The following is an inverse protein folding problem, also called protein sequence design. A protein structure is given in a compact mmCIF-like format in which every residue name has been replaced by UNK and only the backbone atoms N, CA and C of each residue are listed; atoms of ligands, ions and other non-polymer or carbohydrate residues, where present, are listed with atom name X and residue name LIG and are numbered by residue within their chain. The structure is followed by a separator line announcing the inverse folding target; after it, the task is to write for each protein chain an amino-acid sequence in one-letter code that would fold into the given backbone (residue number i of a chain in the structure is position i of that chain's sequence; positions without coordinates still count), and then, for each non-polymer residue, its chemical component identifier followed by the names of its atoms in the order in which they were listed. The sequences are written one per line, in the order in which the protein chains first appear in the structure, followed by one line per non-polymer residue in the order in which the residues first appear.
data_IF_054573768210
#
_entry.id   IF_054573768210
#
_cell.length_a   1.000
_cell.length_b   1.000
_cell.length_c   1.000
_cell.angle_alpha   90.00
_cell.angle_beta   90.00
_cell.angle_gamma   90.00
#
_symmetry.space_group_name_H-M   'P 1'
#
loop_
_entity.id
_entity.type
_entity.pdbx_description
1 polymer ?
#
# COMPACT_ATOMS: atom_id res chain seq x y z
N UNK A 1 -13.10 -0.39 40.96
CA UNK A 1 -12.16 1.17 40.84
C UNK A 1 -11.33 0.55 39.68
N UNK A 2 -11.46 1.35 38.42
CA UNK A 2 -10.67 1.22 37.04
C UNK A 2 -9.57 2.29 37.29
N UNK A 3 -8.68 1.84 37.19
CA UNK A 3 -7.08 2.84 36.67
C UNK A 3 -6.98 3.20 35.27
N UNK A 4 -7.35 4.79 35.24
CA UNK A 4 -7.10 4.89 33.99
C UNK A 4 -5.48 4.65 33.34
N UNK A 5 -5.51 4.52 32.24
CA UNK A 5 -3.66 4.46 31.90
C UNK A 5 -4.18 5.40 30.55
N UNK A 6 -2.85 6.73 30.72
CA UNK A 6 -3.22 7.18 29.78
C UNK A 6 -2.56 7.31 28.43
N UNK A 7 -3.68 6.87 27.38
CA UNK A 7 -3.13 6.76 25.58
C UNK A 7 -2.56 8.08 25.90
N UNK A 8 -1.00 8.22 25.53
CA UNK A 8 -0.23 9.24 24.47
C UNK A 8 -0.17 7.93 23.42
N UNK A 9 -0.24 8.75 22.01
CA UNK A 9 0.36 8.02 20.79
C UNK A 9 2.24 8.54 20.71
N UNK A 10 2.79 7.73 20.73
CA UNK A 10 4.29 7.86 20.34
C UNK A 10 4.80 8.44 18.80
N UNK A 11 4.44 9.44 19.13
CA UNK A 11 4.87 10.52 18.01
C UNK A 11 6.07 10.39 17.78
N UNK A 12 7.07 9.40 16.29
CA UNK A 12 7.80 9.65 15.86
C UNK A 12 8.48 10.78 15.25
N UNK A 13 7.83 12.00 15.12
CA UNK A 13 8.09 12.76 14.23
C UNK A 13 9.14 14.06 14.75
N UNK A 14 9.36 13.69 16.19
CA UNK A 14 10.42 14.73 16.53
C UNK A 14 12.06 14.03 16.32
N UNK A 15 11.97 12.86 15.30
CA UNK A 15 13.47 12.71 14.61
C UNK A 15 14.69 13.33 13.46
N UNK A 16 13.28 14.42 13.14
CA UNK A 16 13.68 14.81 11.45
C UNK A 16 14.09 16.50 11.75
N UNK A 17 14.27 16.83 12.90
CA UNK A 17 14.68 18.21 12.86
C UNK A 17 16.59 17.86 12.74
N UNK A 18 16.94 18.81 11.27
CA UNK A 18 18.29 18.71 11.62
C UNK A 18 18.57 19.93 12.63
N UNK A 19 19.40 19.41 13.39
CA UNK A 19 19.76 20.92 14.17
C UNK A 19 20.71 21.34 13.50
N UNK A 20 20.51 22.63 12.32
CA UNK A 20 21.22 23.14 11.61
C UNK A 20 21.93 24.17 12.77
N UNK A 21 23.27 23.64 13.12
CA UNK A 21 24.59 24.33 13.87
C UNK A 21 24.84 25.46 12.87
N UNK A 22 24.31 26.84 12.47
CA UNK A 22 24.56 27.99 11.76
C UNK A 22 26.04 28.16 12.60
N UNK A 23 26.98 28.25 11.60
CA UNK A 23 28.20 28.89 11.95
C UNK A 23 28.16 30.59 12.47
N UNK A 24 28.60 31.07 13.10
CA UNK A 24 28.30 32.91 13.66
C UNK A 24 28.12 33.32 12.65
N UNK A 25 27.71 34.33 11.79
CA UNK A 25 27.87 35.56 11.20
C UNK A 25 28.97 36.17 11.36
N UNK A 26 30.19 37.03 10.27
CA UNK A 26 31.07 37.51 10.61
C UNK A 26 30.64 39.39 10.25
N UNK A 27 31.05 40.39 11.44
CA UNK A 27 30.67 41.49 10.82
C UNK A 27 32.04 42.19 10.53
N UNK A 28 32.05 42.56 8.83
CA UNK A 28 32.93 43.84 8.70
C UNK A 28 31.95 44.71 8.69
N UNK A 29 32.88 45.80 9.60
CA UNK A 29 33.19 47.17 9.16
C UNK A 29 33.83 48.21 10.62
N UNK A 30 35.02 49.07 10.01
CA UNK A 30 35.73 49.80 10.46
C UNK A 30 35.55 50.96 11.42
N UNK A 31 36.46 51.84 12.18
CA UNK A 31 37.80 52.00 11.92
C UNK A 31 38.40 52.60 13.13
N UNK A 32 39.82 52.55 13.38
CA UNK A 32 40.91 53.36 13.62
C UNK A 32 41.99 53.00 14.84
N UNK A 33 43.16 53.28 14.86
CA UNK A 33 44.64 53.48 15.43
C UNK A 33 44.67 54.32 15.85
N UNK A 34 45.69 54.57 17.18
CA UNK A 34 47.09 54.00 17.35
C UNK A 34 47.07 53.64 19.09
N UNK A 35 48.31 52.55 18.78
CA UNK A 35 49.17 52.39 19.66
C UNK A 35 48.75 50.97 21.04
N UNK A 36 49.49 50.27 20.49
CA UNK A 36 50.25 49.29 21.36
C UNK A 36 49.75 48.76 22.79
N UNK A 37 48.83 47.12 22.59
CA UNK A 37 50.04 46.49 23.42
C UNK A 37 50.25 45.31 22.60
N UNK A 38 51.04 44.37 22.79
CA UNK A 38 51.43 43.52 22.19
C UNK A 38 50.75 41.79 22.84
N UNK A 39 50.36 41.07 21.92
CA UNK A 39 50.21 39.97 22.08
C UNK A 39 50.02 39.30 21.06
N UNK A 40 50.45 38.38 19.63
CA UNK A 40 50.20 37.78 18.63
C UNK A 40 49.55 36.44 19.74
N UNK A 41 48.29 36.28 19.30
CA UNK A 41 47.42 34.72 19.41
C UNK A 41 48.15 33.93 18.66
N UNK A 42 49.16 33.44 19.45
CA UNK A 42 50.06 32.55 18.37
C UNK A 42 49.59 31.75 18.07
N UNK A 43 50.44 30.63 17.28
CA UNK A 43 49.73 29.26 16.64
C UNK A 43 49.52 28.46 17.56
N UNK A 44 49.87 28.30 19.09
CA UNK A 44 49.31 27.76 19.91
C UNK A 44 47.80 28.02 20.37
N UNK A 45 46.99 29.56 20.31
CA UNK A 45 45.97 29.58 20.54
C UNK A 45 45.07 28.92 19.66
N UNK A 46 45.00 28.85 18.20
CA UNK A 46 44.29 28.46 17.43
C UNK A 46 44.92 26.66 17.20
N UNK A 47 46.12 26.14 17.71
CA UNK A 47 46.33 24.16 17.53
C UNK A 47 45.88 24.33 18.82
N UNK A 48 45.19 25.08 20.14
CA UNK A 48 44.62 24.40 21.55
C UNK A 48 42.66 24.60 21.04
N UNK A 49 42.45 25.58 20.20
CA UNK A 49 41.16 25.51 19.90
C UNK A 49 40.67 24.31 18.54
N UNK A 50 41.59 24.00 17.87
CA UNK A 50 41.05 22.57 16.80
C UNK A 50 41.78 21.28 17.73
N UNK A 51 42.41 21.49 18.84
CA UNK A 51 42.38 19.91 19.46
C UNK A 51 41.46 19.95 20.18
N UNK A 52 41.15 21.11 20.77
CA UNK A 52 39.30 20.83 21.50
C UNK A 52 38.53 20.44 20.78
N UNK A 53 38.16 21.27 19.45
CA UNK A 53 37.23 20.52 18.55
C UNK A 53 37.52 19.18 17.91
N UNK A 54 38.45 18.77 17.72
CA UNK A 54 38.72 17.30 17.62
C UNK A 54 38.89 16.42 18.70
N UNK A 55 38.93 17.08 20.02
CA UNK A 55 38.22 15.88 20.99
C UNK A 55 36.56 16.11 21.37
N UNK A 56 36.28 17.15 20.64
CA UNK A 56 34.92 17.31 20.88
C UNK A 56 33.75 16.56 20.27
N UNK A 57 34.82 16.40 18.66
CA UNK A 57 34.24 15.50 17.79
C UNK A 57 34.38 14.00 17.93
N UNK A 58 35.20 13.64 18.27
CA UNK A 58 36.03 12.40 19.01
C UNK A 58 34.76 11.87 19.93
N UNK A 59 34.52 12.74 21.05
CA UNK A 59 33.44 12.23 22.14
C UNK A 59 32.47 12.29 21.79
N UNK A 60 31.43 13.18 20.70
CA UNK A 60 30.70 13.18 19.98
C UNK A 60 30.04 12.36 19.40
N UNK A 61 30.94 11.38 18.38
CA UNK A 61 31.54 10.01 17.99
C UNK A 61 31.71 8.86 18.81
N UNK A 62 31.94 8.77 19.67
CA UNK A 62 32.24 7.75 20.96
C UNK A 62 30.56 7.84 21.26
N UNK A 63 29.83 8.62 21.73
CA UNK A 63 28.52 8.93 22.22
C UNK A 63 27.87 8.19 21.78
N UNK A 64 27.19 8.24 19.71
CA UNK A 64 26.84 8.33 19.23
C UNK A 64 26.92 6.60 18.70
N UNK A 65 28.34 6.11 19.07
CA UNK A 65 28.85 5.08 19.07
C UNK A 65 28.24 3.74 19.86
N UNK A 66 28.54 4.63 20.82
CA UNK A 66 27.76 4.09 22.57
C UNK A 66 26.05 3.93 22.29
N UNK A 67 25.66 4.89 21.67
CA UNK A 67 23.73 4.75 21.53
C UNK A 67 23.44 4.24 20.14
N UNK A 68 24.42 3.95 19.19
CA UNK A 68 23.89 2.56 18.08
C UNK A 68 24.08 1.48 18.55
N UNK A 69 25.16 0.93 19.55
CA UNK A 69 25.38 -0.09 20.02
C UNK A 69 24.18 -0.57 20.96
N UNK A 70 23.92 0.51 21.65
CA UNK A 70 22.55 0.23 22.74
C UNK A 70 21.30 -0.13 21.63
N UNK A 71 21.10 0.54 20.74
CA UNK A 71 20.54 0.70 20.01
C UNK A 71 19.76 -1.01 19.54
N UNK A 72 21.51 -1.66 19.27
CA UNK A 72 21.44 -2.48 17.94
C UNK A 72 21.40 -3.53 18.96
N UNK A 73 21.63 -3.58 20.49
CA UNK A 73 21.40 -4.61 21.48
C UNK A 73 19.94 -4.59 21.78
N UNK A 74 19.24 -3.52 21.72
CA UNK A 74 17.93 -3.47 22.09
C UNK A 74 17.10 -4.33 21.28
N UNK A 75 17.54 -4.31 19.75
CA UNK A 75 16.72 -4.49 18.79
C UNK A 75 16.69 -5.97 18.67
N UNK A 76 17.79 -6.49 18.93
CA UNK A 76 18.60 -7.57 19.14
C UNK A 76 17.34 -8.73 19.94
N UNK A 77 17.39 -7.99 21.39
CA UNK A 77 17.08 -8.39 22.19
C UNK A 77 15.59 -8.80 21.92
N UNK A 78 15.19 -7.62 21.79
CA UNK A 78 13.03 -7.67 20.72
C UNK A 78 13.35 -8.81 19.91
N UNK A 79 13.91 -8.75 18.96
CA UNK A 79 13.63 -9.76 17.61
C UNK A 79 13.89 -10.90 18.45
N UNK A 80 14.44 -11.59 19.37
CA UNK A 80 14.33 -12.95 20.15
C UNK A 80 13.20 -13.08 21.02
N UNK A 81 12.68 -11.73 21.62
CA UNK A 81 11.25 -11.94 22.52
C UNK A 81 10.34 -12.52 21.14
N UNK A 82 10.50 -11.61 20.33
CA UNK A 82 9.18 -11.79 19.50
C UNK A 82 8.90 -13.38 18.43
N UNK A 83 10.15 -13.47 18.69
CA UNK A 83 10.75 -15.10 18.32
C UNK A 83 10.01 -16.09 19.32
N UNK A 84 10.89 -15.87 20.17
CA UNK A 84 10.15 -17.00 21.21
C UNK A 84 8.18 -16.65 21.76
N UNK A 85 7.44 -15.91 21.69
CA UNK A 85 6.45 -15.49 21.23
C UNK A 85 5.57 -16.35 20.45
N UNK A 86 6.15 -15.89 19.04
CA UNK A 86 5.80 -16.43 18.04
C UNK A 86 6.03 -17.93 18.30
N UNK A 87 6.62 -18.72 18.62
CA UNK A 87 6.94 -19.78 18.51
C UNK A 87 6.03 -20.51 19.71
N UNK A 88 5.78 -19.98 20.79
CA UNK A 88 5.13 -20.08 21.90
C UNK A 88 3.37 -20.08 21.42
N UNK A 89 3.25 -19.16 20.93
CA UNK A 89 1.59 -18.83 20.25
C UNK A 89 1.21 -18.97 18.72
N UNK A 90 2.78 -20.06 17.92
CA UNK A 90 2.08 -19.95 16.92
C UNK A 90 0.73 -20.76 16.28
N UNK A 91 0.22 -21.81 17.07
CA UNK A 91 -1.41 -21.90 16.54
C UNK A 91 -2.43 -21.14 16.80
N UNK A 92 -1.95 -20.35 17.52
CA UNK A 92 -2.93 -18.99 17.75
C UNK A 92 -2.94 -17.83 17.36
N UNK A 93 -1.84 -17.45 16.77
CA UNK A 93 -1.28 -16.69 14.86
C UNK A 93 -2.00 -17.19 14.03
N UNK A 94 -1.85 -18.70 13.86
CA UNK A 94 -2.30 -19.04 12.94
C UNK A 94 -4.04 -19.37 12.71
N UNK A 95 -4.87 -19.37 13.97
CA UNK A 95 -6.28 -19.59 14.05
C UNK A 95 -6.92 -18.14 14.27
N UNK A 96 -6.48 -17.07 14.78
CA UNK A 96 -6.79 -16.08 15.44
C UNK A 96 -6.23 -14.84 13.96
N UNK A 97 -7.52 -14.52 13.11
CA UNK A 97 -6.40 -13.40 11.92
C UNK A 97 -6.57 -12.13 12.96
N UNK A 98 -6.92 -11.43 13.72
CA UNK A 98 -7.02 -10.42 14.52
C UNK A 98 -5.25 -10.27 15.39
N UNK A 99 -5.08 -11.75 15.90
CA UNK A 99 -3.36 -11.71 16.97
C UNK A 99 -2.41 -11.87 15.68
N UNK A 100 -3.10 -12.23 14.54
CA UNK A 100 -1.90 -12.39 13.14
C UNK A 100 -1.60 -11.09 12.30
N UNK A 101 -2.76 -10.48 12.42
CA UNK A 101 -2.57 -8.85 12.19
C UNK A 101 -1.74 -7.87 13.11
N UNK A 102 -1.65 -8.28 14.74
CA UNK A 102 -1.34 -7.32 15.08
C UNK A 102 0.36 -7.82 15.76
N UNK A 103 0.32 -9.34 15.35
CA UNK A 103 1.81 -9.89 15.61
C UNK A 103 2.91 -9.33 13.91
N UNK A 104 2.08 -9.11 12.82
CA UNK A 104 2.69 -8.44 11.83
C UNK A 104 2.66 -7.36 12.15
N UNK A 105 1.81 -6.52 12.66
CA UNK A 105 2.66 -4.80 13.12
C UNK A 105 3.63 -4.41 13.34
N UNK A 106 3.34 -6.02 14.99
CA UNK A 106 4.50 -5.30 15.42
C UNK A 106 5.91 -5.87 14.98
N UNK A 107 5.89 -7.30 13.65
CA UNK A 107 7.69 -6.98 13.18
C UNK A 107 7.52 -6.00 12.20
N UNK A 108 6.78 -5.61 11.62
CA UNK A 108 7.13 -4.16 10.69
C UNK A 108 7.46 -3.11 11.16
N UNK A 109 6.54 -2.84 12.47
CA UNK A 109 7.66 -1.57 12.94
C UNK A 109 9.27 -1.77 13.11
N UNK A 110 9.53 -2.85 13.42
CA UNK A 110 10.96 -3.30 13.52
C UNK A 110 11.80 -3.61 12.16
N UNK A 111 10.96 -3.43 11.60
CA UNK A 111 11.79 -3.46 9.83
C UNK A 111 12.13 -5.07 9.25
N UNK A 112 11.39 -6.40 9.94
CA UNK A 112 11.14 -7.91 9.93
C UNK A 112 10.12 -8.00 9.35
N UNK A 113 10.12 -8.75 8.32
CA UNK A 113 9.13 -9.29 7.63
C UNK A 113 8.57 -11.02 8.01
N UNK A 114 7.71 -10.98 8.60
CA UNK A 114 7.56 -12.43 9.19
C UNK A 114 7.69 -13.55 7.80
N UNK A 115 7.58 -12.71 6.56
CA UNK A 115 6.96 -13.35 5.17
C UNK A 115 7.67 -13.64 4.10
N UNK A 116 9.02 -12.91 4.32
CA UNK A 116 9.91 -12.85 3.55
C UNK A 116 11.25 -13.64 3.07
N UNK A 117 11.19 -15.01 3.69
CA UNK A 117 11.98 -15.83 3.16
C UNK A 117 11.48 -17.60 3.47
N UNK A 118 11.65 -17.88 2.91
CA UNK A 118 11.10 -19.84 3.74
C UNK A 118 12.18 -20.35 3.68
N UNK A 119 13.64 -19.74 3.77
CA UNK A 119 15.25 -20.32 4.63
C UNK A 119 14.92 -18.76 5.59
N UNK A 120 14.52 -18.34 5.95
CA UNK A 120 14.41 -16.96 6.71
C UNK A 120 14.27 -17.53 8.28
N UNK A 121 14.60 -17.27 9.30
CA UNK A 121 14.57 -16.90 10.80
C UNK A 121 13.03 -17.22 11.14
N UNK A 122 12.23 -16.48 10.44
CA UNK A 122 10.83 -16.66 10.49
C UNK A 122 9.96 -17.57 9.69
N UNK A 123 10.14 -18.03 8.88
CA UNK A 123 9.32 -18.90 7.78
C UNK A 123 9.26 -20.26 8.51
N UNK A 124 10.61 -20.64 8.76
CA UNK A 124 11.09 -22.13 8.99
C UNK A 124 10.47 -22.23 10.46
N UNK A 125 10.50 -21.61 11.54
CA UNK A 125 10.35 -21.42 13.26
C UNK A 125 8.84 -21.45 13.11
N UNK A 126 8.43 -20.65 12.09
CA UNK A 126 6.71 -19.94 12.89
C UNK A 126 5.76 -20.70 11.86
N UNK A 127 6.05 -20.93 10.78
CA UNK A 127 5.10 -21.43 9.52
C UNK A 127 4.06 -20.35 9.38
N UNK A 128 4.72 -19.44 9.74
CA UNK A 128 3.06 -18.04 9.45
C UNK A 128 3.63 -17.84 7.88
N UNK A 129 4.34 -18.17 7.55
CA UNK A 129 4.82 -17.91 6.12
C UNK A 129 4.37 -18.95 5.30
N UNK A 130 3.84 -20.26 5.46
CA UNK A 130 3.17 -21.29 5.08
C UNK A 130 1.69 -20.80 4.71
N UNK A 131 1.16 -20.33 5.97
CA UNK A 131 -0.42 -19.46 5.95
C UNK A 131 -0.74 -18.30 4.65
N UNK A 132 0.21 -18.01 4.18
CA UNK A 132 0.10 -16.74 3.06
C UNK A 132 0.31 -17.50 2.17
N UNK A 133 1.58 -18.37 2.02
CA UNK A 133 2.09 -18.96 0.79
C UNK A 133 0.67 -19.61 0.03
N UNK A 134 0.25 -20.64 1.07
CA UNK A 134 -1.12 -21.68 0.75
C UNK A 134 -2.34 -20.58 0.22
N UNK A 135 -2.71 -19.39 1.41
CA UNK A 135 -3.63 -18.58 0.54
C UNK A 135 -2.96 -17.56 -0.79
N UNK A 136 -2.03 -17.59 -1.15
CA UNK A 136 -1.54 -16.85 -1.96
C UNK A 136 -1.44 -17.66 -3.23
N UNK A 137 -1.33 -19.06 -2.99
CA UNK A 137 -2.21 -20.35 -4.72
C UNK A 137 -3.68 -19.85 -4.22
N UNK A 138 -3.96 -20.26 -3.07
CA UNK A 138 -5.42 -19.72 -3.61
C UNK A 138 -6.33 -18.82 -4.25
N UNK A 139 -6.13 -17.91 -4.02
CA UNK A 139 -5.97 -16.45 -4.44
C UNK A 139 -5.66 -16.39 -6.12
N UNK A 140 -4.60 -16.88 -6.37
CA UNK A 140 -4.03 -16.91 -7.59
C UNK A 140 -5.02 -18.41 -8.66
N UNK A 141 -5.40 -19.30 -7.88
CA UNK A 141 -6.78 -20.21 -8.55
C UNK A 141 -7.54 -19.50 -8.75
N UNK A 142 -8.28 -18.94 -7.70
CA UNK A 142 -9.61 -18.30 -7.90
C UNK A 142 -9.30 -16.99 -8.95
N UNK A 143 -8.52 -16.09 -9.45
CA UNK A 143 -8.02 -15.46 -10.55
C UNK A 143 -7.68 -15.99 -11.56
N UNK A 144 -6.83 -17.27 -11.56
CA UNK A 144 -7.14 -17.84 -12.73
C UNK A 144 -8.61 -17.99 -13.40
N UNK A 145 -9.55 -19.05 -12.27
CA UNK A 145 -10.95 -19.70 -12.84
C UNK A 145 -11.66 -18.63 -13.31
N UNK A 146 -11.77 -17.46 -12.72
CA UNK A 146 -12.52 -16.27 -13.22
C UNK A 146 -11.74 -15.62 -14.23
N UNK A 147 -10.38 -15.53 -14.89
CA UNK A 147 -9.99 -14.46 -15.67
C UNK A 147 -10.81 -14.43 -17.02
N UNK A 148 -11.66 -15.78 -17.20
CA UNK A 148 -12.50 -16.00 -18.76
C UNK A 148 -13.92 -14.66 -18.46
N UNK A 149 -13.93 -14.61 -17.55
CA UNK A 149 -15.33 -13.90 -17.09
C UNK A 149 -15.11 -11.88 -17.02
N UNK A 150 -14.26 -11.86 -16.36
CA UNK A 150 -13.31 -10.82 -15.53
C UNK A 150 -12.35 -9.86 -15.96
N UNK A 151 -11.97 -10.52 -16.86
CA UNK A 151 -10.40 -9.55 -17.93
C UNK A 151 -9.49 -10.16 -16.74
N UNK A 152 -9.14 -10.53 -15.44
CA UNK A 152 -8.54 -10.47 -14.83
C UNK A 152 -8.29 -9.44 -13.12
N UNK A 153 -9.67 -8.27 -13.61
CA UNK A 153 -9.85 -7.49 -12.56
C UNK A 153 -11.19 -7.79 -11.89
N UNK A 154 -10.95 -7.76 -10.59
CA UNK A 154 -11.72 -8.01 -9.66
C UNK A 154 -12.38 -7.87 -8.03
N UNK A 155 -13.51 -7.59 -7.59
CA UNK A 155 -13.10 -6.66 -6.33
C UNK A 155 -12.10 -7.70 -5.11
N UNK A 156 -11.52 -7.20 -4.42
CA UNK A 156 -10.45 -7.62 -3.37
C UNK A 156 -11.70 -8.39 -2.09
N UNK A 157 -13.21 -7.89 -1.74
CA UNK A 157 -13.53 -8.52 -1.57
C UNK A 157 -14.76 -9.96 -1.82
N UNK A 158 -14.43 -9.49 -2.81
CA UNK A 158 -15.08 -10.89 -3.88
C UNK A 158 -13.82 -12.17 -3.88
N UNK A 159 -12.85 -11.58 -4.09
CA UNK A 159 -11.98 -12.45 -3.89
C UNK A 159 -11.61 -12.89 -2.31
N UNK A 160 -12.02 -12.71 -1.93
CA UNK A 160 -12.17 -12.69 0.10
C UNK A 160 -13.49 -13.86 0.29
N UNK A 161 -14.34 -13.26 -0.42
CA UNK A 161 -15.62 -14.47 -0.30
C UNK A 161 -15.64 -15.73 -0.76
N UNK A 162 -14.61 -15.79 -2.11
CA UNK A 162 -14.37 -17.09 -3.19
C UNK A 162 -13.71 -17.84 -2.43
N UNK A 163 -12.20 -17.37 -1.11
CA UNK A 163 -11.58 -17.82 -0.38
C UNK A 163 -12.44 -18.76 0.87
N UNK A 164 -13.06 -17.71 1.20
CA UNK A 164 -13.82 -17.75 2.48
C UNK A 164 -14.30 -19.49 2.15
N UNK A 165 -15.99 -19.13 1.00
CA UNK A 165 -16.37 -20.57 0.56
C UNK A 165 -15.72 -21.20 -0.02
N UNK A 166 -14.37 -21.52 -0.63
CA UNK A 166 -13.44 -22.69 -0.80
C UNK A 166 -13.68 -23.26 0.47
N UNK A 167 -12.90 -22.68 1.47
CA UNK A 167 -11.76 -23.67 2.52
C UNK A 167 -12.89 -24.21 3.47
N UNK A 168 -14.56 -23.18 3.28
CA UNK A 168 -16.05 -24.06 4.12
C UNK A 168 -16.34 -25.07 3.53
N UNK A 169 -16.24 -25.08 2.19
CA UNK A 169 -16.49 -26.44 1.41
C UNK A 169 -15.39 -27.31 1.71
N UNK A 170 -14.27 -26.96 2.03
CA UNK A 170 -13.29 -28.62 1.63
C UNK A 170 -13.57 -28.72 3.31
N UNK A 171 -13.76 -27.93 4.16
CA UNK A 171 -13.86 -28.28 5.28
C UNK A 171 -14.85 -29.14 5.98
N UNK A 172 -16.11 -29.37 4.91
CA UNK A 172 -17.47 -29.85 4.97
C UNK A 172 -16.84 -31.27 4.62
N UNK A 173 -16.03 -31.65 3.48
CA UNK A 173 -16.01 -32.73 2.58
C UNK A 173 -14.82 -33.70 3.47
N UNK A 174 -14.07 -32.64 4.26
CA UNK A 174 -13.01 -33.29 5.12
C UNK A 174 -13.76 -34.22 6.71
N UNK A 175 -15.26 -34.20 6.36
CA UNK A 175 -15.83 -34.49 7.92
C UNK A 175 -15.18 -33.43 9.51
N UNK A 176 -14.91 -32.32 9.38
CA UNK A 176 -14.14 -31.21 10.21
C UNK A 176 -15.29 -30.75 10.74
N UNK A 177 -15.32 -30.19 11.86
CA UNK A 177 -16.15 -29.02 12.41
C UNK A 177 -15.25 -27.86 11.78
N UNK A 178 -15.47 -26.98 10.38
CA UNK A 178 -15.25 -26.37 9.50
C UNK A 178 -14.61 -24.82 9.90
N UNK A 179 -15.52 -24.51 10.52
CA UNK A 179 -15.33 -23.17 10.91
C UNK A 179 -14.14 -22.95 12.32
N UNK A 180 -13.84 -23.63 12.26
CA UNK A 180 -12.39 -24.12 13.98
C UNK A 180 -11.38 -23.60 13.31
N UNK A 181 -11.09 -24.32 12.11
CA UNK A 181 -9.22 -24.46 11.01
C UNK A 181 -9.12 -23.09 10.89
N UNK A 182 -8.27 -22.42 11.41
CA UNK A 182 -7.88 -21.14 10.66
C UNK A 182 -8.68 -19.66 9.58
N UNK A 183 -9.07 -19.36 10.27
CA UNK A 183 -9.92 -18.10 9.95
C UNK A 183 -8.89 -17.17 8.85
N UNK A 184 -9.61 -16.59 7.82
CA UNK A 184 -9.00 -15.76 6.81
C UNK A 184 -9.50 -14.19 7.40
N UNK A 185 -8.94 -13.21 7.05
CA UNK A 185 -9.57 -11.86 7.08
C UNK A 185 -9.39 -11.43 5.92
N UNK A 186 -9.92 -10.03 5.29
CA UNK A 186 -9.88 -9.45 4.26
C UNK A 186 -8.35 -8.74 4.28
N UNK A 187 -7.81 -8.43 5.59
CA UNK A 187 -6.27 -7.78 5.55
C UNK A 187 -5.10 -9.29 5.03
N UNK A 188 -5.45 -10.56 5.51
CA UNK A 188 -4.64 -11.71 5.27
C UNK A 188 -4.92 -11.78 3.67
N UNK A 189 -6.08 -11.76 2.76
CA UNK A 189 -5.97 -11.60 1.27
C UNK A 189 -5.00 -10.53 0.63
N UNK A 190 -5.34 -9.40 1.14
CA UNK A 190 -4.61 -8.68 0.66
C UNK A 190 -3.26 -8.44 0.84
N UNK A 191 -2.49 -8.59 2.24
CA UNK A 191 -1.28 -9.31 2.45
C UNK A 191 -0.66 -10.18 1.33
N UNK A 192 -1.36 -11.23 1.05
CA UNK A 192 -1.27 -12.10 0.33
C UNK A 192 -0.80 -11.60 -0.76
N UNK A 193 -2.00 -10.76 -1.50
CA UNK A 193 -1.81 -10.18 -2.78
C UNK A 193 -0.09 -9.58 -2.99
N UNK A 194 0.32 -8.96 -2.08
CA UNK A 194 1.35 -8.06 -1.82
C UNK A 194 2.01 -8.81 -1.99
N UNK A 195 2.63 -10.23 -1.56
CA UNK A 195 3.44 -10.70 -1.58
C UNK A 195 4.07 -11.37 -3.07
N UNK A 196 2.32 -11.88 -3.44
CA UNK A 196 2.28 -12.24 -5.07
C UNK A 196 3.04 -11.36 -6.40
N UNK A 197 3.36 -10.13 -5.53
CA UNK A 197 4.31 -9.46 -6.33
C UNK A 197 5.84 -9.81 -6.78
N UNK A 198 6.70 -10.79 -5.92
CA UNK A 198 7.58 -11.54 -5.96
C UNK A 198 7.93 -12.07 -7.04
N UNK A 199 6.91 -12.71 -7.56
CA UNK A 199 6.41 -13.40 -8.55
C UNK A 199 6.29 -12.32 -9.95
N UNK A 200 6.67 -11.52 -10.22
CA UNK A 200 6.55 -10.29 -11.48
C UNK A 200 5.08 -9.48 -11.17
N UNK A 201 4.79 -9.19 -12.45
CA UNK A 201 4.04 -8.32 -13.09
C UNK A 201 2.42 -8.93 -13.01
N UNK A 202 2.36 -9.75 -12.34
CA UNK A 202 0.57 -10.96 -12.57
C UNK A 202 -0.42 -10.15 -11.84
N UNK A 203 -0.07 -9.85 -10.58
CA UNK A 203 -0.74 -9.57 -9.22
C UNK A 203 -0.72 -8.01 -8.56
N UNK A 204 -1.46 -7.14 -8.47
CA UNK A 204 -1.70 -5.94 -8.21
C UNK A 204 -2.79 -5.45 -7.48
N UNK A 205 -2.92 -4.55 -6.56
CA UNK A 205 -3.89 -4.32 -5.42
C UNK A 205 -3.99 -2.68 -7.03
N UNK A 206 -5.12 -2.30 -7.21
CA UNK A 206 -5.40 -1.36 -7.62
C UNK A 206 -7.08 -0.88 -7.31
N UNK A 207 -7.09 0.79 -6.50
CA UNK A 207 -8.31 1.45 -6.49
C UNK A 207 -8.92 1.85 -7.32
N UNK A 208 -10.34 1.64 -7.68
CA UNK A 208 -11.11 2.35 -8.76
C UNK A 208 -12.25 2.53 -8.06
N UNK A 209 -12.43 3.88 -8.01
CA UNK A 209 -13.15 4.58 -6.88
C UNK A 209 -13.03 4.69 -5.52
N UNK A 210 -13.98 3.58 -5.05
CA UNK A 210 -14.12 3.62 -3.24
C UNK A 210 -13.16 2.32 -3.11
N UNK A 211 -13.40 1.25 -4.18
CA UNK A 211 -13.23 0.10 -3.88
C UNK A 211 -11.90 -0.25 -4.44
N UNK A 212 -11.26 -1.39 -3.53
CA UNK A 212 -10.20 -2.02 -3.95
C UNK A 212 -10.16 -3.17 -4.71
N UNK A 213 -9.23 -3.28 -5.81
CA UNK A 213 -9.59 -4.54 -7.08
C UNK A 213 -8.19 -5.35 -7.07
N UNK A 214 -8.57 -6.51 -7.28
CA UNK A 214 -7.33 -7.57 -7.83
C UNK A 214 -6.71 -7.81 -9.08
N UNK A 215 -5.66 -6.91 -9.55
CA UNK A 215 -5.51 -7.49 -11.20
C UNK A 215 -4.59 -8.34 -10.96
N UNK A 216 -5.17 -9.11 -11.59
CA UNK A 216 -4.59 -10.88 -11.98
C UNK A 216 -3.60 -10.78 -13.32
N UNK A 217 -3.33 -9.80 -14.16
CA UNK A 217 -2.50 -10.46 -15.11
C UNK A 217 -1.77 -8.87 -15.98
N UNK A 218 -0.97 -8.77 -16.16
CA UNK A 218 -0.31 -7.49 -16.67
C UNK A 218 -1.08 -6.89 -18.05
N UNK A 219 -1.31 -5.51 -17.31
CA UNK A 219 -1.65 -4.39 -18.13
C UNK A 219 -1.77 -3.38 -17.34
N UNK A 220 -1.52 -2.17 -18.47
CA UNK A 220 -1.96 -1.20 -17.59
C UNK A 220 -3.33 0.03 -17.73
N UNK A 221 -3.57 0.60 -16.59
CA UNK A 221 -4.61 1.19 -16.46
C UNK A 221 -4.07 2.89 -17.04
N UNK A 222 -4.30 3.60 -18.07
CA UNK A 222 -3.91 4.93 -18.41
C UNK A 222 -5.33 5.57 -17.27
N UNK A 223 -4.61 7.09 -17.58
CA UNK A 223 -6.04 8.22 -16.46
C UNK A 223 -7.28 7.94 -17.76
N UNK A 224 -7.33 7.36 -18.60
CA UNK A 224 -8.98 7.64 -19.26
C UNK A 224 -9.17 6.29 -18.67
N UNK A 225 -8.63 5.15 -18.85
CA UNK A 225 -9.30 4.05 -18.89
C UNK A 225 -9.75 4.11 -16.92
N UNK A 226 -9.03 4.73 -15.96
CA UNK A 226 -8.81 4.89 -14.55
C UNK A 226 -9.80 6.01 -14.40
N UNK A 227 -10.25 6.71 -15.55
CA UNK A 227 -11.64 7.64 -15.07
C UNK A 227 -13.14 6.93 -15.51
N UNK A 228 -13.07 6.45 -17.11
CA UNK A 228 -13.64 5.57 -17.21
C UNK A 228 -14.68 4.44 -16.35
N UNK A 229 -13.63 3.60 -15.13
CA UNK A 229 -13.79 2.88 -14.50
C UNK A 229 -14.56 3.14 -13.29
N UNK A 230 -14.19 4.32 -12.83
CA UNK A 230 -14.35 5.27 -11.87
C UNK A 230 -15.93 6.11 -11.95
N UNK A 231 -16.25 6.23 -12.93
CA UNK A 231 -17.33 6.91 -13.54
C UNK A 231 -18.39 6.10 -13.64
N UNK A 232 -18.26 5.02 -14.35
CA UNK A 232 -19.05 3.46 -13.86
C UNK A 232 -19.21 2.79 -12.66
N UNK A 233 -18.13 2.93 -11.96
CA UNK A 233 -18.61 2.14 -10.67
C UNK A 233 -19.63 3.14 -9.59
N UNK A 234 -19.13 4.93 -9.82
CA UNK A 234 -20.08 5.73 -9.40
C UNK A 234 -21.48 5.53 -9.50
N UNK A 235 -22.12 5.49 -11.20
CA UNK A 235 -23.17 5.48 -11.82
C UNK A 235 -23.86 4.28 -11.87
N UNK A 236 -23.25 3.07 -11.34
CA UNK A 236 -24.15 1.62 -11.19
C UNK A 236 -23.15 1.06 -12.32
N UNK A 237 -23.13 -0.29 -11.77
CA UNK A 237 -22.22 -1.84 -12.58
C UNK A 237 -23.27 -2.28 -13.01
N UNK A 238 -24.39 -2.35 -12.89
CA UNK A 238 -25.72 -3.09 -13.46
C UNK A 238 -25.79 -3.26 -14.85
N UNK A 239 -26.36 -1.99 -15.26
CA UNK A 239 -26.50 -1.60 -16.65
C UNK A 239 -25.40 -1.53 -17.62
N UNK A 240 -25.63 -1.54 -18.83
CA UNK A 240 -24.84 -1.45 -19.92
C UNK A 240 -24.82 0.08 -20.04
N UNK A 241 -24.29 0.19 -21.64
CA UNK A 241 -23.85 1.85 -21.61
C UNK A 241 -23.20 1.90 -23.19
N UNK A 242 -24.07 2.88 -23.74
CA UNK A 242 -23.44 3.02 -25.01
C UNK A 242 -22.36 3.68 -25.21
N UNK A 243 -21.55 3.98 -26.33
CA UNK A 243 -20.22 5.09 -27.08
C UNK A 243 -21.04 6.59 -26.68
N UNK A 244 -22.47 6.76 -26.64
CA UNK A 244 -22.71 8.03 -26.92
C UNK A 244 -23.70 8.61 -25.39
N UNK A 245 -23.75 7.23 -24.64
CA UNK A 245 -24.05 7.41 -23.12
C UNK A 245 -22.59 7.92 -22.68
N UNK A 246 -21.62 7.11 -22.64
CA UNK A 246 -20.50 7.45 -21.70
C UNK A 246 -20.44 9.05 -22.46
N UNK A 247 -20.00 9.18 -23.38
CA UNK A 247 -19.87 10.39 -23.83
C UNK A 247 -20.51 11.36 -23.44
N UNK A 248 -21.34 11.50 -22.94
CA UNK A 248 -22.46 12.40 -22.59
C UNK A 248 -21.76 12.16 -20.53
N UNK A 249 -22.02 11.45 -20.37
CA UNK A 249 -22.12 11.27 -18.60
C UNK A 249 -20.88 11.60 -18.64
N UNK A 250 -19.54 11.35 -19.03
CA UNK A 250 -18.15 12.11 -19.10
C UNK A 250 -18.45 13.35 -19.06
N UNK A 251 -19.07 13.87 -19.88
CA UNK A 251 -18.97 15.39 -20.17
C UNK A 251 -19.59 16.28 -18.58
N UNK A 252 -21.02 15.80 -18.20
CA UNK A 252 -21.49 15.77 -17.04
C UNK A 252 -20.67 15.66 -16.07
N UNK A 253 -20.20 14.79 -15.76
CA UNK A 253 -19.32 14.64 -14.50
C UNK A 253 -18.52 15.71 -14.41
N UNK A 254 -17.53 16.25 -16.01
CA UNK A 254 -16.19 17.01 -16.09
C UNK A 254 -16.72 18.32 -15.56
N UNK A 255 -18.10 18.72 -16.42
CA UNK A 255 -18.96 19.97 -15.99
C UNK A 255 -19.36 20.08 -14.47
N UNK A 256 -19.64 18.97 -13.66
CA UNK A 256 -19.84 19.09 -11.79
C UNK A 256 -18.31 19.21 -11.16
N UNK A 257 -17.41 18.33 -11.76
CA UNK A 257 -16.09 18.28 -11.02
C UNK A 257 -15.40 20.18 -10.76
N UNK A 258 -15.64 20.70 -12.37
CA UNK A 258 -15.51 21.78 -12.68
C UNK A 258 -16.15 23.14 -11.35
N UNK A 259 -17.48 22.82 -11.73
CA UNK A 259 -18.29 23.80 -10.75
C UNK A 259 -17.85 23.60 -9.09
N UNK A 260 -17.63 21.73 -8.53
CA UNK A 260 -17.76 22.16 -7.45
C UNK A 260 -15.67 22.44 -7.16
N UNK A 261 -14.77 22.80 -8.08
CA UNK A 261 -13.64 23.50 -8.05
C UNK A 261 -13.66 24.93 -7.94
N UNK A 262 -14.99 25.77 -7.84
CA UNK A 262 -14.82 26.76 -8.20
C UNK A 262 -14.24 27.52 -9.27
N UNK A 263 -13.73 27.22 -10.01
CA UNK A 263 -13.05 27.37 -11.18
C UNK A 263 -14.27 27.74 -11.83
N UNK A 264 -14.43 29.05 -12.12
CA UNK A 264 -15.58 29.83 -13.06
C UNK A 264 -15.08 30.07 -14.69
N UNK A 265 -13.44 30.03 -14.58
CA UNK A 265 -12.49 30.24 -15.76
C UNK A 265 -12.72 29.23 -16.69
N UNK A 266 -12.48 27.65 -15.65
CA UNK A 266 -12.41 26.68 -16.75
C UNK A 266 -13.59 25.83 -17.53
N UNK A 267 -14.48 26.73 -17.16
CA UNK A 267 -15.63 26.62 -18.24
C UNK A 267 -15.07 26.76 -19.96
N UNK A 268 -14.22 27.94 -19.46
CA UNK A 268 -13.78 28.72 -21.30
C UNK A 268 -12.88 27.13 -21.78
N UNK A 269 -11.58 27.15 -21.13
CA UNK A 269 -10.36 26.84 -22.02
C UNK A 269 -9.78 25.28 -21.67
N UNK A 270 -10.40 24.24 -20.71
CA UNK A 270 -9.62 23.75 -20.37
C UNK A 270 -10.30 21.80 -20.21
N UNK A 271 -11.23 21.46 -20.50
CA UNK A 271 -11.69 20.02 -20.86
C UNK A 271 -12.83 19.57 -21.69
N UNK A 272 -11.96 19.81 -22.87
CA UNK A 272 -12.64 19.85 -23.70
C UNK A 272 -13.48 18.15 -24.27
N UNK A 273 -14.56 17.64 -24.18
CA UNK A 273 -15.67 16.52 -24.17
C UNK A 273 -15.07 15.31 -24.78
N UNK A 274 -14.55 14.21 -24.19
CA UNK A 274 -14.08 13.17 -24.71
C UNK A 274 -14.76 13.00 -26.45
N UNK A 275 -13.93 12.89 -27.13
CA UNK A 275 -14.76 12.69 -28.53
C UNK A 275 -15.06 11.16 -28.60
N UNK A 276 -16.23 11.01 -29.31
CA UNK A 276 -16.61 9.23 -29.44
C UNK A 276 -15.51 8.32 -29.83
N UNK A 277 -14.26 8.94 -30.48
CA UNK A 277 -13.20 8.06 -30.95
C UNK A 277 -11.95 7.49 -29.11
N UNK A 278 -12.15 8.83 -28.53
CA UNK A 278 -11.39 8.55 -27.55
C UNK A 278 -12.21 7.64 -26.69
N UNK A 279 -13.49 7.64 -26.43
CA UNK A 279 -14.38 6.92 -25.84
C UNK A 279 -14.18 5.18 -26.57
N UNK A 280 -14.42 5.20 -27.39
CA UNK A 280 -14.33 3.98 -28.17
C UNK A 280 -12.90 3.20 -28.27
N UNK A 281 -11.75 3.63 -28.43
CA UNK A 281 -10.32 3.78 -27.87
C UNK A 281 -10.31 3.26 -25.97
N UNK A 282 -10.72 3.93 -25.75
CA UNK A 282 -11.16 3.80 -24.00
C UNK A 282 -11.69 1.86 -24.31
N UNK A 283 -13.12 1.77 -24.73
CA UNK A 283 -13.56 0.46 -24.68
C UNK A 283 -13.30 -0.92 -25.58
N UNK A 284 -12.26 -0.54 -26.71
CA UNK A 284 -11.72 -1.33 -27.06
C UNK A 284 -11.19 -1.74 -26.28
N UNK A 285 -9.86 -0.73 -25.65
CA UNK A 285 -8.79 -1.59 -24.53
C UNK A 285 -9.56 -2.30 -23.82
N UNK A 286 -10.65 -1.93 -23.18
CA UNK A 286 -11.41 -2.65 -22.21
C UNK A 286 -11.94 -3.97 -22.82
N UNK A 287 -12.77 -4.08 -23.74
CA UNK A 287 -12.17 -5.07 -24.72
C UNK A 287 -11.89 -6.01 -25.13
N UNK A 288 -10.61 -5.63 -25.42
CA UNK A 288 -9.63 -6.37 -25.55
C UNK A 288 -8.54 -7.20 -24.57
N UNK A 289 -8.64 -6.36 -23.08
CA UNK A 289 -8.45 -6.99 -21.72
C UNK A 289 -9.45 -7.83 -21.44
N UNK A 290 -11.06 -7.87 -21.87
CA UNK A 290 -11.87 -8.77 -21.51
C UNK A 290 -12.50 -8.03 -20.25
N UNK A 291 -12.13 -7.05 -20.07
CA UNK A 291 -13.05 -5.84 -18.73
C UNK A 291 -14.31 -5.52 -18.87
N UNK A 292 -14.52 -5.80 -20.45
CA UNK A 292 -16.18 -5.34 -20.70
C UNK A 292 -16.46 -6.49 -21.42
N UNK A 293 -18.14 -6.78 -21.46
CA UNK A 293 -18.67 -7.35 -22.52
C UNK A 293 -19.32 -6.73 -23.67
N UNK A 294 -19.11 -7.06 -24.90
CA UNK A 294 -20.25 -6.33 -26.08
C UNK A 294 -21.62 -6.96 -26.21
N UNK A 295 -22.61 -6.25 -26.28
CA UNK A 295 -24.01 -6.88 -26.89
C UNK A 295 -23.86 -5.90 -28.18
N UNK A 296 -24.68 -6.76 -29.36
CA UNK A 296 -24.58 -6.39 -30.59
C UNK A 296 -25.67 -6.22 -31.80
N UNK A 297 -26.72 -5.66 -30.69
CA UNK A 297 -28.22 -5.95 -31.43
C UNK A 297 -28.01 -5.36 -32.87
N UNK A 298 -29.08 -5.79 -33.79
CA UNK A 298 -29.30 -5.98 -34.95
C UNK A 298 -29.94 -3.69 -35.16
N UNK A 299 -30.33 -3.68 -34.91
CA UNK A 299 -31.34 -2.26 -34.49
C UNK A 299 -30.82 -1.17 -33.79
N UNK A 300 -29.88 -1.71 -32.55
CA UNK A 300 -29.56 -0.72 -31.67
C UNK A 300 -28.03 -0.25 -31.86
N UNK A 301 -27.89 0.84 -30.73
CA UNK A 301 -26.28 0.99 -30.52
C UNK A 301 -25.49 -0.30 -30.19
N UNK A 302 -24.65 -0.45 -29.97
CA UNK A 302 -23.72 -1.71 -29.49
C UNK A 302 -23.80 -1.26 -27.79
N UNK A 303 -24.15 -2.18 -26.73
CA UNK A 303 -24.05 -1.87 -25.29
C UNK A 303 -22.89 -2.88 -24.70
N UNK A 304 -22.35 -2.14 -24.07
CA UNK A 304 -21.14 -2.79 -23.00
C UNK A 304 -21.64 -2.89 -21.75
N UNK A 305 -20.88 -3.74 -20.94
CA UNK A 305 -21.28 -4.38 -20.12
C UNK A 305 -19.94 -4.41 -19.15
N UNK A 306 -19.69 -3.29 -18.01
CA UNK A 306 -18.23 -3.58 -17.27
C UNK A 306 -18.60 -4.64 -16.00
N UNK A 307 -18.17 -6.01 -16.87
CA UNK A 307 -18.64 -7.33 -16.01
C UNK A 307 -17.16 -7.43 -15.11
N UNK A 308 -16.28 -6.65 -15.04
CA UNK A 308 -15.23 -6.50 -14.06
C UNK A 308 -15.47 -6.24 -12.41
N UNK A 309 -16.60 -4.65 -13.02
CA UNK A 309 -17.11 -3.88 -11.94
C UNK A 309 -18.25 -4.55 -11.22
N UNK A 310 -19.18 -5.50 -11.42
CA UNK A 310 -19.67 -6.18 -11.69
C UNK A 310 -19.68 -7.57 -10.40
N UNK A 311 -20.05 -7.44 -9.07
CA UNK A 311 -19.73 -8.61 -8.10
C UNK A 311 -20.31 -9.76 -8.75
N UNK A 312 -19.79 -10.84 -8.39
CA UNK A 312 -20.67 -12.31 -8.41
C UNK A 312 -22.22 -12.17 -9.48
N UNK A 313 -21.97 -12.14 -10.42
CA UNK A 313 -22.94 -12.29 -11.46
C UNK A 313 -23.01 -14.03 -11.93
N UNK A 314 -22.30 -14.94 -11.17
CA UNK A 314 -22.20 -16.10 -11.95
C UNK A 314 -21.74 -17.14 -10.34
N UNK A 315 -21.83 -16.26 -9.29
CA UNK A 315 -21.97 -17.44 -8.80
C UNK A 315 -23.09 -18.20 -8.23
N UNK A 316 -22.91 -19.80 -9.06
CA UNK A 316 -23.74 -20.60 -8.35
C UNK A 316 -23.56 -21.74 -9.51
N UNK A 317 -22.56 -22.05 -9.54
CA UNK A 317 -22.01 -23.64 -10.27
C UNK A 317 -21.20 -24.65 -9.47
#
# INVERSE_FOLDING_TARGET
QPSSLPNEPFSLSLLQQPTTLHPPKSPLHLSHSPQQMRRGVGLHGLRNIQQRQTQFQSEAERLSNIQLDQLSQKLSFFKEKLQQYAIQHRKQINKNPELRYRFREMCREIGVDPLASSKGFWSELLGVGSFYYELAIQIVEICYRSRAENGGLMKLRDVFERVKARRERYAKVMGGNGSEKQQVSLSDVQQAIQKLKVLGAGFSLQTIGNETYVQSVPYELNKDHSYMLNLVQRLGVERSYTVNDLGRLIKESQDEDARHMGNSDAIVDGLMPWSSTRVYKTLDFFLQQGIVWLDQPLQRESEYYFVSLQGDLFSFG
#
